data_IF_807953835085
#
_entry.id   IF_807953835085
#
_cell.length_a   1.000
_cell.length_b   1.000
_cell.length_c   1.000
_cell.angle_alpha   90.00
_cell.angle_beta   90.00
_cell.angle_gamma   90.00
#
_symmetry.space_group_name_H-M   'P 1'
#
loop_
_entity.id
_entity.type
_entity.pdbx_description
1 polymer ?
#
# COMPACT_ATOMS: atom_id res chain seq x y z
N UNK A 1 3.42 13.01 -4.03
CA UNK A 1 2.98 11.48 -5.07
C UNK A 1 1.53 11.50 -6.16
N UNK A 2 1.03 12.01 -5.72
CA UNK A 2 -0.14 12.13 -7.10
C UNK A 2 0.21 13.14 -8.45
N UNK A 3 0.67 14.05 -7.95
CA UNK A 3 1.56 14.74 -9.17
C UNK A 3 2.97 13.90 -9.93
N UNK A 4 3.01 12.92 -9.37
CA UNK A 4 4.64 12.29 -10.35
C UNK A 4 4.03 11.81 -11.54
N UNK A 5 4.44 12.58 -12.50
CA UNK A 5 3.75 12.32 -14.05
C UNK A 5 4.27 10.58 -14.22
N UNK A 6 3.35 9.30 -14.87
CA UNK A 6 3.89 8.56 -15.21
C UNK A 6 4.92 8.58 -16.19
N UNK A 7 5.88 7.35 -15.90
CA UNK A 7 7.03 7.99 -16.94
C UNK A 7 6.61 7.48 -18.61
N UNK A 8 5.36 6.18 -18.10
CA UNK A 8 5.18 5.54 -19.34
C UNK A 8 3.44 5.80 -19.22
N UNK A 9 2.91 5.76 -20.27
CA UNK A 9 0.91 5.94 -19.91
C UNK A 9 0.58 4.40 -19.14
N UNK A 10 -0.49 5.05 -18.39
CA UNK A 10 -0.98 4.49 -17.47
C UNK A 10 -2.32 2.85 -18.22
N UNK A 11 -1.69 1.53 -18.16
CA UNK A 11 -2.29 0.59 -18.81
C UNK A 11 -4.05 0.56 -18.21
N UNK A 12 -5.03 0.54 -19.23
CA UNK A 12 -6.09 0.63 -18.68
C UNK A 12 -6.54 -0.22 -17.55
N UNK A 13 -5.99 -1.74 -16.98
CA UNK A 13 -6.79 -2.18 -15.55
C UNK A 13 -5.84 -1.11 -14.71
N UNK A 14 -4.87 -0.38 -14.73
CA UNK A 14 -4.45 0.25 -13.54
C UNK A 14 -4.92 1.74 -13.60
N UNK A 15 -5.43 2.06 -14.58
CA UNK A 15 -6.61 3.42 -14.61
C UNK A 15 -7.85 3.05 -13.95
N UNK A 16 -8.16 1.64 -14.46
CA UNK A 16 -9.87 0.97 -13.95
C UNK A 16 -9.31 1.01 -12.19
N UNK A 17 -8.18 -0.02 -12.06
CA UNK A 17 -7.76 0.03 -10.44
C UNK A 17 -8.07 1.20 -9.58
N UNK A 18 -7.31 3.01 -10.02
CA UNK A 18 -6.73 3.77 -9.25
C UNK A 18 -8.35 4.74 -9.34
N UNK A 19 -9.28 4.61 -10.43
CA UNK A 19 -10.54 5.23 -10.30
C UNK A 19 -11.20 4.26 -9.11
N UNK A 20 -11.50 2.90 -9.59
CA UNK A 20 -12.28 2.31 -8.31
C UNK A 20 -11.91 2.56 -7.16
N UNK A 21 -10.75 2.30 -6.59
CA UNK A 21 -9.94 2.14 -5.36
C UNK A 21 -10.12 3.74 -5.24
N UNK A 22 -10.06 5.08 -5.76
CA UNK A 22 -10.79 6.36 -5.40
C UNK A 22 -12.45 6.27 -4.74
N UNK A 23 -13.07 5.52 -5.95
CA UNK A 23 -14.89 5.69 -5.57
C UNK A 23 -15.15 4.85 -4.54
N UNK A 24 -14.94 3.53 -5.16
CA UNK A 24 -15.38 2.29 -4.20
C UNK A 24 -14.45 2.53 -2.67
N UNK A 25 -13.39 2.43 -2.29
CA UNK A 25 -12.51 2.08 -1.30
C UNK A 25 -12.51 3.84 -0.89
N UNK A 26 -12.28 4.69 -1.59
CA UNK A 26 -12.27 5.89 -1.12
C UNK A 26 -13.17 6.69 -1.02
N UNK A 27 -14.19 7.20 -1.36
CA UNK A 27 -15.90 7.02 -1.35
C UNK A 27 -16.41 6.21 -0.10
N UNK A 28 -16.40 5.07 -0.19
CA UNK A 28 -16.70 4.16 0.59
C UNK A 28 -16.24 4.55 2.33
N UNK A 29 -14.48 4.83 2.18
CA UNK A 29 -14.08 4.94 3.58
C UNK A 29 -14.45 6.32 4.14
N UNK A 30 -14.32 7.07 3.23
CA UNK A 30 -14.73 8.33 3.53
C UNK A 30 -16.25 8.65 4.00
N UNK A 31 -17.41 7.40 3.68
CA UNK A 31 -18.90 7.90 4.45
C UNK A 31 -19.04 7.05 5.23
N UNK A 32 -18.16 6.20 5.51
CA UNK A 32 -17.74 4.80 6.99
C UNK A 32 -17.56 5.97 7.98
N UNK A 33 -16.57 6.87 7.12
CA UNK A 33 -15.72 7.66 8.11
C UNK A 33 -16.42 8.73 8.84
N UNK A 34 -17.25 9.58 8.09
CA UNK A 34 -17.91 11.15 8.54
C UNK A 34 -19.42 10.47 8.60
N UNK A 35 -20.01 9.33 7.93
CA UNK A 35 -21.98 9.66 7.93
C UNK A 35 -21.87 7.86 8.23
N UNK A 36 -21.92 7.17 8.98
CA UNK A 36 -21.92 5.38 9.61
C UNK A 36 -23.38 5.50 9.71
N UNK A 37 -23.94 6.25 10.15
CA UNK A 37 -25.41 6.12 9.86
C UNK A 37 -25.75 6.36 8.57
N UNK A 38 -25.36 6.40 7.85
CA UNK A 38 -26.05 6.39 6.05
C UNK A 38 -25.99 4.91 6.03
N UNK A 39 -24.98 4.34 6.43
CA UNK A 39 -24.87 2.74 6.23
C UNK A 39 -26.05 1.95 6.63
N UNK A 40 -26.29 2.12 7.88
CA UNK A 40 -27.51 1.68 8.96
C UNK A 40 -28.60 2.19 8.08
N UNK A 41 -28.64 2.93 7.83
CA UNK A 41 -30.24 3.92 7.23
C UNK A 41 -30.05 2.93 5.67
N UNK A 42 -29.44 2.96 5.25
CA UNK A 42 -29.41 2.28 3.48
C UNK A 42 -29.69 0.88 3.74
N UNK A 43 -28.78 0.22 4.96
CA UNK A 43 -29.30 -1.26 4.75
C UNK A 43 -30.00 -1.69 6.13
N UNK A 44 -30.49 -0.94 6.78
CA UNK A 44 -31.41 -1.34 7.34
C UNK A 44 -31.10 -2.35 8.87
N UNK A 45 -30.09 -1.69 9.42
CA UNK A 45 -29.50 -2.77 10.69
C UNK A 45 -29.00 -1.01 11.83
N UNK A 46 -29.33 -1.48 12.96
CA UNK A 46 -29.08 -0.17 13.70
C UNK A 46 -27.45 -0.11 14.52
N UNK A 47 -27.34 1.03 15.03
CA UNK A 47 -26.01 1.42 15.19
C UNK A 47 -25.81 1.86 16.77
N UNK A 48 -25.01 0.99 17.92
CA UNK A 48 -24.71 1.84 18.75
C UNK A 48 -23.50 2.43 19.02
N UNK A 49 -23.58 3.22 19.78
CA UNK A 49 -22.19 4.73 20.15
C UNK A 49 -21.03 3.91 19.49
N UNK A 50 -20.83 2.70 19.46
CA UNK A 50 -19.44 2.06 19.76
C UNK A 50 -19.64 0.97 18.32
N UNK A 51 -20.07 0.98 17.76
CA UNK A 51 -20.52 0.46 16.41
C UNK A 51 -20.33 0.88 15.40
N UNK A 52 -20.89 2.69 15.70
CA UNK A 52 -20.45 3.29 15.00
C UNK A 52 -18.84 3.65 15.43
N UNK A 53 -18.14 3.72 16.37
CA UNK A 53 -17.12 3.62 16.41
C UNK A 53 -16.05 2.94 15.62
N UNK A 54 -16.38 1.61 15.74
CA UNK A 54 -14.95 0.58 15.25
C UNK A 54 -15.52 0.73 13.78
N UNK A 55 -17.22 0.86 12.84
CA UNK A 55 -16.91 1.59 11.55
C UNK A 55 -16.34 2.72 11.26
N UNK A 56 -15.90 3.89 11.60
CA UNK A 56 -15.32 5.12 11.67
C UNK A 56 -13.59 4.46 11.48
N UNK A 57 -13.20 3.68 12.33
CA UNK A 57 -12.26 3.42 12.84
C UNK A 57 -11.90 2.44 10.71
N UNK A 58 -12.55 1.83 11.16
CA UNK A 58 -12.84 0.96 9.21
C UNK A 58 -12.47 1.49 8.19
N UNK A 59 -13.19 2.80 8.19
CA UNK A 59 -13.61 4.19 7.52
C UNK A 59 -11.85 4.47 7.27
N UNK A 60 -10.99 4.52 8.05
CA UNK A 60 -9.71 5.39 8.04
C UNK A 60 -8.94 4.12 7.68
N UNK A 61 -9.12 2.96 7.64
CA UNK A 61 -8.05 2.19 7.09
C UNK A 61 -8.75 1.34 5.74
N UNK A 62 -9.89 1.83 5.16
CA UNK A 62 -10.39 1.90 3.58
C UNK A 62 -9.82 2.61 3.14
N UNK A 63 -9.54 3.95 3.80
CA UNK A 63 -9.19 5.11 3.03
C UNK A 63 -7.30 5.12 2.75
N UNK A 64 -7.17 4.36 3.86
CA UNK A 64 -5.40 3.53 3.99
C UNK A 64 -5.52 2.67 2.68
N UNK A 65 -6.30 1.94 2.38
CA UNK A 65 -6.43 0.84 1.18
C UNK A 65 -6.45 1.52 -0.08
N UNK A 66 -7.73 2.49 -0.11
CA UNK A 66 -7.75 3.33 -1.02
C UNK A 66 -6.36 4.08 -2.15
N UNK A 67 -5.80 4.50 -1.15
CA UNK A 67 -4.46 5.63 -1.41
C UNK A 67 -3.22 4.31 -1.43
N UNK A 68 -3.35 3.35 -1.30
CA UNK A 68 -2.21 2.34 -1.35
C UNK A 68 -2.61 1.96 -2.45
N UNK A 69 -3.53 1.08 -2.97
CA UNK A 69 -3.93 0.73 -4.25
C UNK A 69 -3.68 1.92 -5.67
N UNK A 70 -3.99 2.88 -5.02
CA UNK A 70 -4.09 4.14 -5.78
C UNK A 70 -1.95 4.35 -6.26
N UNK A 71 -1.44 3.99 -5.55
CA UNK A 71 0.21 4.30 -5.65
C UNK A 71 0.69 2.78 -5.93
N UNK A 72 -0.09 1.33 -6.18
CA UNK A 72 0.09 0.06 -6.81
C UNK A 72 -0.11 0.24 -7.94
N UNK A 73 -1.25 0.59 -8.44
CA UNK A 73 -1.67 0.94 -9.55
C UNK A 73 -0.74 1.55 -10.77
N UNK A 74 -0.32 2.80 -10.16
CA UNK A 74 0.51 3.97 -10.88
C UNK A 74 2.01 3.10 -11.14
N UNK A 75 2.34 2.51 -10.00
CA UNK A 75 4.01 2.02 -9.81
C UNK A 75 4.25 1.04 -10.62
N UNK A 76 3.04 0.18 -10.31
CA UNK A 76 2.98 -1.26 -11.11
C UNK A 76 3.36 -0.92 -12.69
N UNK A 77 2.88 -0.03 -13.58
CA UNK A 77 2.81 0.33 -14.88
C UNK A 77 4.52 -0.11 -15.36
N UNK A 78 5.20 0.98 -14.58
CA UNK A 78 6.85 0.76 -15.37
C UNK A 78 7.68 0.02 -15.91
N UNK A 79 7.46 -1.75 -15.16
CA UNK A 79 8.66 -2.42 -15.40
C UNK A 79 8.15 -3.90 -14.87
N UNK A 80 7.09 -3.92 -15.43
CA UNK A 80 5.98 -5.63 -16.03
C UNK A 80 5.79 -6.10 -14.05
N UNK A 81 5.73 -5.23 -13.28
CA UNK A 81 5.59 -5.45 -11.99
C UNK A 81 3.98 -5.02 -11.51
N UNK A 82 3.35 -6.11 -12.65
CA UNK A 82 1.52 -6.45 -12.19
C UNK A 82 1.05 -7.22 -11.06
N UNK A 83 2.74 -7.85 -10.29
CA UNK A 83 1.83 -8.92 -8.90
C UNK A 83 0.88 -8.30 -8.22
N UNK A 84 1.31 -6.71 -7.24
CA UNK A 84 0.71 -6.48 -6.73
C UNK A 84 -0.83 -6.05 -6.95
N UNK A 85 -0.60 -5.60 -8.35
CA UNK A 85 -2.45 -5.58 -8.77
C UNK A 85 -2.91 -7.02 -9.14
N UNK A 86 -2.61 -7.77 -9.41
CA UNK A 86 -2.80 -9.37 -9.90
C UNK A 86 -3.37 -9.63 -8.40
N UNK A 87 -2.52 -9.76 -7.45
CA UNK A 87 -3.27 -10.91 -6.18
C UNK A 87 -4.30 -10.10 -5.66
N UNK A 88 -3.72 -8.65 -5.99
CA UNK A 88 -5.41 -7.91 -5.47
C UNK A 88 -6.68 -9.16 -5.97
N UNK A 89 -6.65 -9.46 -7.13
CA UNK A 89 -7.81 -10.57 -7.64
C UNK A 89 -8.29 -11.73 -6.29
N UNK A 90 -7.24 -12.16 -6.19
CA UNK A 90 -7.54 -13.13 -5.12
C UNK A 90 -7.83 -13.32 -3.80
N UNK A 91 -7.37 -12.00 -3.24
CA UNK A 91 -7.60 -11.40 -1.94
C UNK A 91 -9.03 -10.84 -1.99
N UNK A 92 -9.46 -10.08 -3.09
CA UNK A 92 -11.21 -10.00 -2.82
C UNK A 92 -11.81 -11.10 -3.30
N UNK A 93 -11.53 -11.63 -4.18
CA UNK A 93 -12.57 -12.74 -4.73
C UNK A 93 -12.19 -14.04 -3.54
N UNK A 94 -10.81 -14.37 -2.46
CA UNK A 94 -10.99 -15.81 -1.67
C UNK A 94 -11.27 -15.16 -0.51
N UNK A 95 -10.24 -13.40 0.00
CA UNK A 95 -9.65 -13.85 1.39
C UNK A 95 -10.69 -12.74 2.38
N UNK A 96 -11.14 -11.57 1.03
CA UNK A 96 -12.41 -10.67 1.85
C UNK A 96 -13.53 -12.04 1.87
N UNK A 97 -13.56 -12.32 0.85
CA UNK A 97 -15.59 -12.90 0.93
C UNK A 97 -15.05 -13.57 1.59
N UNK A 98 -14.40 -14.83 1.64
CA UNK A 98 -14.25 -16.16 2.99
C UNK A 98 -14.02 -15.34 4.35
N UNK A 99 -13.62 -13.70 4.50
CA UNK A 99 -13.88 -13.21 6.33
C UNK A 99 -15.30 -12.99 6.12
N UNK A 100 -15.29 -12.26 5.11
CA UNK A 100 -17.45 -11.71 5.16
C UNK A 100 -18.31 -13.00 5.52
N UNK A 101 -18.11 -13.84 5.07
CA UNK A 101 -18.81 -15.22 4.78
C UNK A 101 -18.62 -15.68 6.29
N UNK A 102 -17.42 -15.72 6.99
CA UNK A 102 -17.06 -16.26 8.25
C UNK A 102 -17.81 -15.41 9.07
N UNK A 103 -18.01 -13.87 9.06
CA UNK A 103 -18.78 -13.41 9.99
C UNK A 103 -20.27 -13.46 9.68
N UNK A 104 -20.85 -13.41 8.87
CA UNK A 104 -21.93 -14.26 8.62
C UNK A 104 -22.80 -15.51 9.16
N UNK A 105 -21.83 -16.46 8.97
CA UNK A 105 -21.87 -17.80 9.69
C UNK A 105 -21.90 -17.49 10.98
N UNK A 106 -20.82 -16.36 11.77
CA UNK A 106 -20.41 -16.21 13.12
C UNK A 106 -21.67 -14.85 13.45
N UNK A 107 -22.61 -14.70 13.03
CA UNK A 107 -23.53 -13.85 13.92
C UNK A 107 -22.79 -12.23 13.71
N UNK A 108 -21.24 -12.11 12.99
CA UNK A 108 -20.59 -10.96 13.44
C UNK A 108 -21.11 -9.50 13.17
N UNK A 109 -21.90 -9.49 11.90
CA UNK A 109 -22.19 -8.42 10.90
C UNK A 109 -23.48 -8.49 10.24
N UNK A 110 -24.27 -7.29 9.93
CA UNK A 110 -25.28 -7.48 9.01
C UNK A 110 -25.54 -7.97 7.98
N UNK A 111 -26.43 -9.11 7.47
CA UNK A 111 -26.00 -9.74 6.66
C UNK A 111 -26.30 -9.06 5.13
N UNK A 112 -27.31 -7.95 5.19
CA UNK A 112 -26.93 -6.79 4.05
C UNK A 112 -25.53 -6.11 3.96
N UNK A 113 -25.26 -5.74 4.93
CA UNK A 113 -23.57 -5.26 5.25
C UNK A 113 -22.46 -5.97 4.37
N UNK A 114 -22.65 -7.20 4.83
CA UNK A 114 -21.52 -7.98 4.13
C UNK A 114 -21.65 -8.29 3.17
N UNK A 115 -23.21 -8.76 2.57
CA UNK A 115 -23.45 -9.27 1.60
C UNK A 115 -23.04 -7.93 0.34
N UNK A 116 -23.17 -6.90 0.54
CA UNK A 116 -22.73 -5.72 -0.13
C UNK A 116 -21.44 -5.45 -0.54
N UNK A 117 -20.36 -5.60 0.73
CA UNK A 117 -19.32 -5.68 0.70
C UNK A 117 -18.93 -6.98 -0.84
N UNK A 118 -19.14 -8.30 -0.52
CA UNK A 118 -19.01 -9.69 -1.26
C UNK A 118 -19.12 -8.88 -2.47
N UNK A 119 -20.09 -8.72 -3.18
CA UNK A 119 -21.03 -8.35 -4.44
C UNK A 119 -19.80 -7.55 -5.09
N UNK A 120 -19.34 -5.89 -4.60
CA UNK A 120 -18.86 -5.26 -4.49
C UNK A 120 -17.09 -5.63 -5.01
N UNK A 121 -16.49 -6.15 -4.31
CA UNK A 121 -15.13 -6.68 -4.33
C UNK A 121 -15.09 -7.95 -5.44
N UNK A 122 -16.06 -8.42 -5.35
CA UNK A 122 -16.40 -9.71 -6.06
C UNK A 122 -16.23 -9.27 -8.06
N UNK A 123 -17.29 -8.16 -7.86
CA UNK A 123 -17.46 -7.34 -9.04
C UNK A 123 -16.37 -6.77 -9.36
N UNK A 124 -15.81 -6.06 -8.71
CA UNK A 124 -14.62 -5.13 -8.88
C UNK A 124 -13.41 -6.02 -9.53
N UNK A 125 -12.99 -7.39 -8.69
CA UNK A 125 -11.82 -8.05 -8.86
C UNK A 125 -12.27 -8.80 -10.44
N UNK A 126 -13.45 -9.54 -10.51
CA UNK A 126 -13.62 -9.56 -12.17
C UNK A 126 -14.05 -8.83 -13.00
N UNK A 127 -13.89 -7.45 -13.01
CA UNK A 127 -13.55 -6.82 -13.93
C UNK A 127 -12.43 -5.69 -14.05
N UNK A 128 -11.72 -6.29 -12.80
CA UNK A 128 -9.84 -6.05 -12.84
C UNK A 128 -9.70 -7.18 -13.17
N UNK A 129 -10.19 -8.34 -13.59
CA UNK A 129 -9.55 -9.76 -13.96
C UNK A 129 -9.39 -9.78 -16.25
N UNK A 130 -10.89 -9.30 -16.45
CA UNK A 130 -11.28 -9.12 -17.80
C UNK A 130 -10.82 -7.93 -18.35
N UNK A 131 -10.25 -7.06 -18.17
CA UNK A 131 -9.25 -5.95 -18.36
C UNK A 131 -8.14 -6.31 -18.39
N UNK A 132 -7.53 -6.72 -17.38
CA UNK A 132 -5.80 -7.84 -17.97
C UNK A 132 -6.26 -8.97 -18.66
N UNK A 133 -7.09 -9.62 -18.61
CA UNK A 133 -7.14 -10.36 -20.27
C UNK A 133 -7.18 -9.98 -21.50
N UNK A 134 -8.13 -8.64 -21.47
CA UNK A 134 -7.76 -7.79 -22.59
C UNK A 134 -6.74 -7.20 -23.36
N UNK A 135 -6.02 -6.76 -22.15
CA UNK A 135 -4.94 -5.71 -22.19
C UNK A 135 -3.85 -6.78 -22.70
N UNK A 136 -3.66 -8.05 -21.74
CA UNK A 136 -2.35 -8.78 -22.25
C UNK A 136 -2.38 -9.41 -23.82
N UNK A 137 -1.28 -9.40 -23.96
CA UNK A 137 -0.71 -10.56 -25.25
C UNK A 137 -1.14 -11.69 -24.44
N UNK A 138 -1.38 -12.69 -25.58
CA UNK A 138 -2.05 -14.29 -25.00
C UNK A 138 -2.25 -14.48 -23.87
N UNK A 139 -3.16 -13.49 -22.97
CA UNK A 139 -3.53 -13.47 -21.63
C UNK A 139 -4.47 -15.52 -21.58
N UNK A 140 -4.15 -16.12 -20.68
CA UNK A 140 -4.72 -17.23 -19.87
C UNK A 140 -4.58 -17.53 -18.78
N UNK A 141 -5.69 -18.18 -17.97
CA UNK A 141 -5.83 -18.42 -16.57
C UNK A 141 -4.39 -18.77 -16.24
N UNK A 142 -3.45 -19.90 -16.89
CA UNK A 142 -2.13 -20.13 -16.87
C UNK A 142 -1.13 -19.23 -16.80
N UNK A 143 -0.85 -18.23 -17.68
CA UNK A 143 -0.75 -17.08 -17.34
C UNK A 143 -0.51 -16.25 -15.79
N UNK A 144 -1.84 -15.96 -15.82
CA UNK A 144 -2.45 -15.64 -14.70
C UNK A 144 -1.33 -16.03 -13.52
N UNK A 145 -2.03 -17.70 -13.04
CA UNK A 145 -1.28 -18.13 -12.18
C UNK A 145 0.20 -17.82 -12.15
N UNK A 146 0.95 -18.07 -13.28
CA UNK A 146 2.67 -17.87 -13.41
C UNK A 146 3.07 -16.74 -12.42
N UNK A 147 2.15 -15.57 -13.64
CA UNK A 147 2.57 -14.32 -13.14
C UNK A 147 2.47 -14.36 -11.18
N UNK A 148 1.61 -14.40 -10.87
CA UNK A 148 0.96 -14.28 -9.59
C UNK A 148 2.05 -15.18 -8.64
N UNK A 149 2.36 -16.68 -8.99
CA UNK A 149 3.30 -17.67 -8.00
C UNK A 149 4.64 -16.87 -8.28
N UNK A 150 5.22 -16.50 -9.38
CA UNK A 150 6.09 -15.66 -9.30
C UNK A 150 6.39 -14.65 -8.37
N UNK A 151 5.33 -13.55 -8.18
CA UNK A 151 5.62 -12.46 -7.38
C UNK A 151 5.30 -12.83 -5.96
N UNK A 152 4.65 -13.89 -5.89
CA UNK A 152 4.61 -14.95 -4.44
C UNK A 152 5.49 -15.23 -4.02
N UNK A 153 6.54 -16.11 -4.97
CA UNK A 153 7.54 -16.74 -5.04
C UNK A 153 8.65 -15.66 -4.35
N UNK A 154 8.72 -14.39 -4.89
CA UNK A 154 9.44 -13.31 -4.89
C UNK A 154 8.98 -12.52 -3.56
N UNK A 155 7.87 -12.47 -2.84
CA UNK A 155 7.27 -11.88 -1.90
C UNK A 155 7.81 -13.50 -0.46
N UNK A 156 7.95 -14.35 -0.66
CA UNK A 156 8.76 -15.34 0.18
C UNK A 156 10.00 -15.20 0.47
N UNK A 157 11.34 -14.93 -0.95
CA UNK A 157 12.56 -14.34 -0.67
C UNK A 157 12.33 -13.13 -0.05
N UNK A 158 13.46 -13.27 1.42
CA UNK A 158 13.60 -12.30 2.39
C UNK A 158 14.66 -11.65 1.80
N UNK A 159 15.56 -11.66 0.49
CA UNK A 159 16.53 -11.51 0.03
C UNK A 159 16.49 -9.78 -0.83
N UNK A 160 15.72 -8.89 -0.73
CA UNK A 160 15.76 -8.01 -1.09
C UNK A 160 17.03 -6.89 -1.28
N UNK A 161 17.48 -6.27 -1.73
CA UNK A 161 18.44 -5.34 -1.66
C UNK A 161 18.29 -4.06 -1.12
N UNK A 162 17.21 -3.62 -0.94
CA UNK A 162 16.77 -2.40 -0.40
C UNK A 162 16.31 -2.67 0.68
N UNK A 163 17.15 -2.17 2.23
CA UNK A 163 16.62 -2.50 3.78
C UNK A 163 15.50 -1.78 3.88
N UNK A 164 14.75 -0.80 3.31
CA UNK A 164 13.45 -0.59 3.44
C UNK A 164 12.39 -1.50 2.87
N UNK A 165 12.54 -1.76 1.61
CA UNK A 165 11.93 -3.11 0.76
C UNK A 165 11.62 -4.20 1.72
N UNK A 166 12.43 -4.38 2.33
CA UNK A 166 12.65 -5.78 3.49
C UNK A 166 11.79 -5.64 4.51
N UNK A 167 12.08 -4.31 5.00
CA UNK A 167 11.22 -3.88 6.35
C UNK A 167 9.76 -4.07 6.29
N UNK A 168 9.11 -3.11 4.71
CA UNK A 168 8.22 -3.47 4.43
C UNK A 168 7.40 -4.69 4.27
N UNK A 169 8.26 -5.49 3.61
CA UNK A 169 8.05 -6.79 3.54
C UNK A 169 7.37 -7.60 5.07
N UNK A 170 8.58 -7.44 5.75
CA UNK A 170 8.07 -8.51 7.33
C UNK A 170 7.51 -7.53 7.98
N UNK A 171 6.94 -5.77 7.67
CA UNK A 171 5.98 -5.87 8.63
C UNK A 171 4.73 -5.95 8.07
N UNK A 172 4.94 -6.37 6.38
CA UNK A 172 3.58 -6.84 6.12
C UNK A 172 2.98 -7.87 6.08
N UNK A 173 3.82 -8.91 6.50
CA UNK A 173 3.71 -10.43 7.43
C UNK A 173 3.31 -10.40 8.44
N UNK A 174 3.88 -9.88 9.48
CA UNK A 174 3.16 -9.46 10.71
C UNK A 174 2.09 -8.98 10.82
N UNK A 175 1.68 -8.12 9.96
CA UNK A 175 0.56 -7.39 10.35
C UNK A 175 -0.83 -8.29 9.21
N UNK A 176 -0.19 -8.68 8.79
CA UNK A 176 -1.26 -9.84 8.02
C UNK A 176 -1.49 -10.96 8.78
N UNK A 177 -0.79 -11.36 9.22
CA UNK A 177 -0.72 -12.97 10.51
C UNK A 177 -1.68 -12.03 11.66
N UNK A 178 -0.65 -10.79 12.04
CA UNK A 178 -1.74 -10.34 13.45
C UNK A 178 -2.93 -9.53 13.07
N UNK A 179 -2.96 -9.38 12.39
CA UNK A 179 -4.25 -8.68 11.63
C UNK A 179 -5.42 -10.26 11.50
N UNK A 180 -4.97 -10.63 10.85
CA UNK A 180 -5.84 -11.88 10.57
C UNK A 180 -6.44 -13.06 11.74
N UNK A 181 -5.28 -12.88 12.62
CA UNK A 181 -5.73 -13.70 14.14
C UNK A 181 -6.88 -13.05 14.64
N UNK A 182 -6.76 -11.64 14.71
CA UNK A 182 -7.32 -10.86 15.34
C UNK A 182 -8.31 -10.38 14.59
N UNK A 183 -8.84 -10.35 13.41
CA UNK A 183 -10.04 -10.66 12.69
C UNK A 183 -10.71 -11.77 12.98
N UNK A 184 -10.09 -12.82 13.63
CA UNK A 184 -10.93 -14.03 13.34
C UNK A 184 -11.30 -14.12 14.77
N UNK A 185 -10.44 -13.77 16.09
CA UNK A 185 -10.96 -14.00 17.43
C UNK A 185 -10.69 -12.33 18.02
N UNK A 186 -11.33 -11.48 17.78
CA UNK A 186 -11.17 -10.01 18.12
C UNK A 186 -11.32 -10.20 20.14
N UNK A 187 -11.44 -10.99 20.16
CA UNK A 187 -11.68 -11.41 22.12
C UNK A 187 -10.20 -11.51 22.46
N UNK A 188 -9.46 -11.72 21.89
CA UNK A 188 -8.35 -11.57 21.96
C UNK A 188 -7.43 -10.67 22.70
N UNK A 189 -8.18 -9.16 21.99
CA UNK A 189 -7.83 -8.07 22.31
C UNK A 189 -8.06 -7.47 23.37
N UNK A 190 -9.71 -7.94 23.82
CA UNK A 190 -10.74 -7.97 24.77
C UNK A 190 -9.87 -7.72 26.15
N UNK A 191 -9.17 -8.48 26.57
CA UNK A 191 -9.05 -8.68 27.97
C UNK A 191 -7.56 -7.44 28.51
N UNK A 192 -6.86 -7.62 27.50
CA UNK A 192 -5.35 -6.91 27.76
C UNK A 192 -5.42 -5.32 27.47
N UNK A 193 -7.09 -4.99 26.24
CA UNK A 193 -7.16 -3.33 26.86
C UNK A 193 -8.61 -3.51 27.03
N UNK A 194 -8.64 -4.26 28.40
CA UNK A 194 -9.97 -4.12 28.89
C UNK A 194 -10.98 -3.52 28.57
N UNK A 195 -11.44 -3.86 27.34
CA UNK A 195 -12.33 -3.25 26.45
C UNK A 195 -14.37 -3.35 26.92
N UNK A 196 -14.86 -2.74 26.92
CA UNK A 196 -15.87 -3.20 27.36
C UNK A 196 -16.92 -4.30 27.16
N UNK A 197 -17.60 -5.12 27.31
CA UNK A 197 -18.38 -6.32 26.59
C UNK A 197 -19.15 -5.99 25.15
N UNK A 198 -18.62 -6.99 24.31
CA UNK A 198 -19.08 -6.80 23.23
C UNK A 198 -20.46 -6.72 23.03
N UNK A 199 -21.47 -6.01 22.78
CA UNK A 199 -23.67 -5.81 22.17
C UNK A 199 -23.03 -5.94 21.04
N UNK A 200 -24.47 -6.47 20.21
CA UNK A 200 -24.89 -6.76 19.27
C UNK A 200 -23.70 -6.86 18.25
N UNK A 201 -23.26 -6.16 16.91
CA UNK A 201 -22.42 -6.07 16.20
C UNK A 201 -20.95 -5.76 16.69
N UNK A 202 -20.24 -4.92 17.79
CA UNK A 202 -19.41 -4.52 18.03
C UNK A 202 -18.11 -5.57 17.48
N UNK A 203 -18.35 -6.63 18.01
CA UNK A 203 -17.23 -7.27 17.67
C UNK A 203 -17.05 -7.58 16.42
N UNK A 204 -17.93 -7.47 15.39
CA UNK A 204 -17.63 -7.65 13.99
C UNK A 204 -17.72 -6.57 13.07
N UNK A 205 -17.73 -5.49 13.66
CA UNK A 205 -17.13 -3.94 13.41
C UNK A 205 -15.73 -3.97 13.67
N UNK A 206 -15.39 -4.08 14.93
CA UNK A 206 -13.93 -4.23 15.43
C UNK A 206 -13.37 -5.09 14.13
N UNK A 207 -13.71 -6.61 13.97
CA UNK A 207 -12.86 -7.16 13.17
C UNK A 207 -13.24 -7.23 11.65
N UNK A 208 -13.93 -6.04 11.59
CA UNK A 208 -14.02 -5.46 9.74
C UNK A 208 -12.19 -4.42 9.81
N UNK A 209 -12.33 -3.79 10.58
CA UNK A 209 -11.12 -2.82 11.25
C UNK A 209 -10.16 -3.83 11.14
N UNK A 210 -9.63 -5.01 11.16
CA UNK A 210 -8.59 -6.18 11.49
C UNK A 210 -8.70 -6.71 10.25
N UNK A 211 -9.58 -7.13 9.24
CA UNK A 211 -9.65 -7.21 8.07
C UNK A 211 -9.08 -6.23 6.76
N UNK A 212 -9.46 -4.77 7.18
CA UNK A 212 -8.82 -4.19 6.47
C UNK A 212 -6.94 -3.47 7.06
N UNK A 213 -6.68 -4.22 7.79
CA UNK A 213 -5.31 -4.04 8.22
C UNK A 213 -4.72 -5.40 8.06
N UNK A 214 -4.89 -6.63 8.15
CA UNK A 214 -4.72 -7.84 7.37
C UNK A 214 -4.43 -7.43 5.86
N UNK A 215 -5.60 -6.64 4.70
CA UNK A 215 -5.24 -6.66 3.47
C UNK A 215 -4.33 -5.46 3.45
N UNK A 216 -4.30 -4.57 3.77
CA UNK A 216 -2.87 -3.53 4.04
C UNK A 216 -1.97 -4.47 4.10
N UNK A 217 -1.68 -5.19 5.09
CA UNK A 217 -0.27 -5.98 5.09
C UNK A 217 -0.23 -7.05 3.75
N UNK A 218 -1.30 -7.81 3.59
CA UNK A 218 -0.98 -8.28 1.90
C UNK A 218 -0.26 -7.20 1.40
N UNK A 219 -0.87 -6.37 0.85
CA UNK A 219 -0.25 -5.15 0.26
C UNK A 219 1.45 -5.22 0.47
N UNK A 220 1.62 -4.49 1.60
CA UNK A 220 2.79 -4.32 2.21
C UNK A 220 3.60 -5.70 1.68
N UNK A 221 3.34 -6.89 1.81
CA UNK A 221 3.94 -8.26 1.51
C UNK A 221 4.60 -8.16 0.00
N UNK A 222 3.55 -7.72 -0.61
CA UNK A 222 3.30 -8.19 -2.88
C UNK A 222 4.01 -6.57 -3.09
N UNK A 223 4.34 -5.76 -2.38
CA UNK A 223 5.09 -4.26 -2.52
C UNK A 223 6.55 -4.38 -2.01
N UNK A 224 6.48 -4.94 -0.95
CA UNK A 224 7.96 -5.07 -0.52
C UNK A 224 8.42 -6.13 -1.12
N UNK A 225 8.02 -7.49 -1.28
CA UNK A 225 8.65 -8.24 -2.60
C UNK A 225 8.56 -8.08 -3.89
N UNK A 226 8.20 -7.02 -4.44
CA UNK A 226 8.57 -6.47 -5.87
C UNK A 226 9.27 -5.18 -5.76
N UNK A 227 10.17 -4.81 -4.72
CA UNK A 227 11.20 -3.77 -5.00
C UNK A 227 10.61 -2.47 -5.28
N UNK A 228 9.20 -2.10 -4.78
CA UNK A 228 8.85 -0.85 -4.91
C UNK A 228 8.85 0.25 -3.98
N UNK A 229 10.05 0.90 -4.05
CA UNK A 229 10.66 2.13 -3.35
C UNK A 229 9.99 3.12 -3.24
N UNK A 230 9.26 3.48 -3.89
CA UNK A 230 8.05 4.49 -3.63
C UNK A 230 7.01 4.25 -2.06
N UNK A 231 6.91 2.79 -2.26
CA UNK A 231 5.81 2.62 -1.42
C UNK A 231 6.17 2.33 -0.07
N UNK A 232 7.62 2.55 -0.07
CA UNK A 232 7.90 2.83 1.65
C UNK A 232 7.80 4.03 2.03
N UNK A 233 7.17 5.12 1.12
CA UNK A 233 7.43 6.87 1.55
C UNK A 233 6.15 6.82 1.75
N UNK A 234 5.06 5.92 0.79
CA UNK A 234 3.55 5.97 1.03
C UNK A 234 3.19 5.07 2.52
N UNK A 235 3.59 4.00 2.78
CA UNK A 235 3.43 3.63 4.05
C UNK A 235 3.89 4.47 5.10
N UNK A 236 4.53 5.29 5.41
CA UNK A 236 5.19 6.23 5.95
C UNK A 236 4.26 7.32 6.34
N UNK A 237 4.04 7.81 4.70
CA UNK A 237 2.94 9.71 4.75
C UNK A 237 1.17 8.98 5.27
N UNK A 238 0.92 7.77 4.53
CA UNK A 238 -0.49 6.93 5.19
C UNK A 238 -1.33 7.18 6.55
N UNK A 239 0.14 6.75 7.33
CA UNK A 239 0.23 6.48 8.84
C UNK A 239 0.41 7.66 9.40
N UNK A 240 0.95 8.37 9.28
CA UNK A 240 1.41 9.55 9.83
C UNK A 240 0.55 10.83 9.23
N UNK A 241 0.22 11.26 8.44
CA UNK A 241 -0.75 12.49 7.34
C UNK A 241 -2.37 11.93 7.93
N UNK A 242 -2.62 11.08 7.55
CA UNK A 242 -4.00 10.65 8.01
C UNK A 242 -4.52 9.23 8.82
N UNK A 243 -4.28 8.15 8.90
CA UNK A 243 -4.29 7.00 9.73
C UNK A 243 -4.20 7.76 11.47
N UNK A 244 -3.26 8.09 11.91
CA UNK A 244 -2.80 8.60 13.12
C UNK A 244 -3.73 10.39 13.66
N UNK A 245 -4.11 10.95 12.65
CA UNK A 245 -4.63 12.10 12.98
C UNK A 245 -6.04 11.88 13.14
N UNK A 246 -6.69 10.72 12.05
CA UNK A 246 -8.24 10.36 12.24
C UNK A 246 -8.29 9.76 13.10
N UNK A 247 -7.57 8.57 13.96
CA UNK A 247 -7.50 7.91 14.88
C UNK A 247 -7.69 8.84 16.41
N UNK A 248 -6.85 10.03 16.67
CA UNK A 248 -6.72 10.76 17.74
C UNK A 248 -7.94 11.60 17.37
N UNK A 249 -8.32 12.30 15.96
CA UNK A 249 -9.67 12.30 16.09
C UNK A 249 -11.15 11.96 16.79
N UNK A 250 -11.18 10.95 16.38
CA UNK A 250 -11.73 9.97 17.00
C UNK A 250 -11.99 9.26 18.08
N UNK A 251 -10.96 9.63 19.03
CA UNK A 251 -10.16 9.48 20.30
C UNK A 251 -11.15 10.76 21.02
N UNK A 252 -10.41 12.04 19.97
CA UNK A 252 -11.12 13.38 20.81
C UNK A 252 -12.95 13.50 21.18
N UNK A 253 -12.93 13.28 20.13
CA UNK A 253 -14.71 12.89 19.45
C UNK A 253 -15.28 11.79 20.00
N UNK A 254 -14.93 10.96 21.40
CA UNK A 254 -15.15 9.85 22.32
C UNK A 254 -15.93 9.02 21.30
N UNK A 255 -15.60 8.51 20.08
CA UNK A 255 -16.37 7.21 19.25
C UNK A 255 -15.13 6.05 19.57
N UNK A 256 -13.63 6.27 19.69
CA UNK A 256 -13.30 5.24 20.36
C UNK A 256 -12.95 4.81 21.67
N UNK A 257 -12.52 3.94 22.27
CA UNK A 257 -11.92 3.82 23.85
C UNK A 257 -10.08 4.51 23.82
N UNK A 258 -9.87 4.89 25.00
CA UNK A 258 -8.41 5.16 25.14
C UNK A 258 -7.75 4.11 24.96
N UNK A 259 -7.46 3.01 25.00
CA UNK A 259 -7.31 1.80 25.11
C UNK A 259 -7.02 1.02 23.71
N UNK A 260 -7.67 1.61 22.83
CA UNK A 260 -8.00 0.98 21.12
C UNK A 260 -7.50 2.22 20.84
N UNK A 261 -7.54 3.34 20.75
CA UNK A 261 -6.83 4.75 20.42
C UNK A 261 -4.91 3.92 20.50
N UNK A 262 -4.46 3.72 21.80
CA UNK A 262 -3.07 3.83 21.94
C UNK A 262 -2.71 2.02 21.38
N UNK A 263 -3.43 1.35 21.33
CA UNK A 263 -3.14 -0.06 21.27
C UNK A 263 -3.08 0.04 18.88
N UNK A 264 -3.82 0.98 18.39
CA UNK A 264 -3.78 1.07 16.83
C UNK A 264 -2.80 2.65 16.99
N UNK A 265 -2.72 3.73 17.52
CA UNK A 265 -1.86 4.51 17.30
C UNK A 265 -0.24 4.27 17.88
N UNK A 266 -0.32 3.43 18.84
CA UNK A 266 1.31 2.78 18.97
C UNK A 266 2.14 1.70 17.99
N UNK A 267 1.01 0.98 17.53
CA UNK A 267 1.50 0.01 16.00
C UNK A 267 1.40 0.78 15.09
N UNK A 268 0.97 1.41 14.38
CA UNK A 268 0.96 2.73 13.14
C UNK A 268 2.19 3.78 13.39
N UNK A 269 2.79 4.32 14.91
CA UNK A 269 3.21 4.72 15.05
C UNK A 269 4.98 4.38 14.72
N UNK A 270 4.95 3.23 15.77
CA UNK A 270 6.03 2.13 15.79
C UNK A 270 6.64 1.66 14.09
N UNK A 271 5.51 1.51 13.15
CA UNK A 271 5.37 1.28 11.61
C UNK A 271 5.75 2.14 11.46
N UNK A 272 6.02 3.59 11.46
CA UNK A 272 6.10 4.57 10.55
C UNK A 272 7.34 4.79 11.00
N UNK A 273 7.99 4.62 12.08
CA UNK A 273 9.09 5.20 12.32
C UNK A 273 10.38 3.55 11.74
N UNK A 274 9.69 2.52 12.31
CA UNK A 274 10.63 1.86 11.43
C UNK A 274 10.89 1.86 9.99
N UNK A 275 10.26 2.16 9.02
CA UNK A 275 9.82 2.02 8.00
C UNK A 275 10.73 3.29 7.69
N UNK A 276 10.80 4.21 8.49
CA UNK A 276 11.80 5.67 8.15
C UNK A 276 12.70 6.02 7.95
N UNK A 277 13.02 4.78 9.48
CA UNK A 277 14.80 4.28 9.57
C UNK A 277 15.07 3.83 8.81
N UNK A 278 14.60 2.43 8.27
CA UNK A 278 15.15 1.84 6.90
C UNK A 278 15.11 2.51 6.03
N UNK A 279 14.39 3.53 5.13
CA UNK A 279 14.75 4.40 4.33
C UNK A 279 15.89 5.24 4.06
N UNK A 280 15.83 5.79 5.77
CA UNK A 280 17.46 6.79 5.79
C UNK A 280 18.43 5.69 5.67
N UNK A 281 18.51 4.82 6.29
CA UNK A 281 19.52 3.93 5.97
C UNK A 281 19.98 3.31 4.57
N UNK A 282 18.85 2.83 3.91
CA UNK A 282 18.90 2.90 1.66
C UNK A 282 19.53 4.63 1.44
N UNK A 283 19.38 5.23 2.07
CA UNK A 283 19.66 7.04 1.46
C UNK A 283 21.43 6.59 2.00
N UNK A 284 21.17 6.70 3.22
CA UNK A 284 23.07 6.30 3.40
C UNK A 284 23.86 5.54 2.65
N UNK A 285 23.71 4.08 2.45
CA UNK A 285 24.00 2.89 1.78
C UNK A 285 24.25 3.54 0.17
N UNK A 286 23.10 3.97 -0.16
CA UNK A 286 23.39 5.18 -1.78
C UNK A 286 24.51 5.83 -2.07
N UNK A 287 24.30 7.06 -0.94
CA UNK A 287 25.52 7.80 -1.08
C UNK A 287 27.01 7.37 -0.63
N UNK A 288 27.03 6.36 0.37
CA UNK A 288 28.60 5.70 0.13
C UNK A 288 29.22 4.91 -1.10
N UNK A 289 28.13 4.19 -1.58
CA UNK A 289 28.31 3.66 -2.52
C UNK A 289 28.85 4.29 -3.56
N UNK A 290 28.23 5.70 -3.86
CA UNK A 290 28.60 6.49 -5.39
C UNK A 290 29.76 7.15 -4.59
N UNK A 291 29.98 7.67 -3.54
CA UNK A 291 31.30 8.37 -3.32
C UNK A 291 32.65 7.12 -3.39
N UNK A 292 32.38 5.39 -3.73
CA UNK A 292 33.39 4.37 -3.31
C UNK A 292 33.87 4.52 -5.08
N UNK A 293 32.69 5.11 -5.79
CA UNK A 293 33.03 5.03 -7.43
C UNK A 293 33.31 6.01 -8.17
N UNK A 294 33.13 7.13 -7.35
CA UNK A 294 34.25 8.10 -7.83
C UNK A 294 34.96 8.65 -6.50
N UNK A 295 36.16 8.48 -7.07
CA UNK A 295 37.20 8.66 -5.57
C UNK A 295 37.73 10.08 -6.41
N UNK A 296 37.70 10.96 -5.18
CA UNK A 296 38.10 12.27 -5.93
C UNK A 296 39.65 11.90 -6.42
N UNK A 297 39.65 12.82 -7.39
CA UNK A 297 41.03 12.72 -8.02
C UNK A 297 42.13 13.39 -7.10
N UNK A 298 43.43 12.48 -6.84
CA UNK A 298 44.33 12.74 -5.78
C UNK A 298 44.76 14.50 -6.92
N UNK A 299 45.21 15.13 -5.35
CA UNK A 299 45.62 16.53 -5.88
C UNK A 299 46.62 16.22 -6.45
N UNK A 300 47.29 16.53 -7.94
CA UNK A 300 48.46 16.45 -8.97
C UNK A 300 49.73 17.20 -7.98
N UNK A 301 50.64 16.58 -7.79
CA UNK A 301 51.52 17.14 -6.98
C UNK A 301 52.08 18.18 -8.01
N UNK A 302 52.71 19.58 -7.23
CA UNK A 302 53.20 20.59 -8.65
C UNK A 302 54.17 20.22 -8.69
N UNK A 303 54.75 19.89 -9.91
CA UNK A 303 56.06 19.95 -10.83
C UNK A 303 56.21 21.15 -11.43
N UNK A 304 56.65 22.18 -11.12
CA UNK A 304 57.52 23.00 -11.58
C UNK A 304 57.99 23.21 -12.39
N UNK A 305 57.63 23.86 -13.61
CA UNK A 305 58.55 24.55 -14.83
C UNK A 305 59.33 23.95 -16.10
N UNK A 306 58.82 24.08 -17.07
CA UNK A 306 59.95 25.07 -18.19
C UNK A 306 59.53 26.07 -19.27
N UNK A 307 60.18 26.66 -19.42
CA UNK A 307 59.19 27.61 -20.35
C UNK A 307 59.49 27.33 -22.16
N UNK A 308 58.79 28.01 -22.55
CA UNK A 308 58.57 28.99 -23.99
C UNK A 308 57.64 29.10 -25.15
N UNK A 309 56.88 29.80 -25.38
CA UNK A 309 57.07 31.68 -25.31
C UNK A 309 57.81 31.73 -27.12
N UNK A 310 57.11 32.07 -28.27
CA UNK A 310 55.74 32.19 -28.69
C UNK A 310 56.32 31.92 -30.58
N UNK A 311 54.97 31.74 -31.11
CA UNK A 311 54.41 32.68 -31.90
C UNK A 311 52.99 32.26 -32.68
N UNK A 312 52.71 33.54 -33.55
CA UNK A 312 51.25 34.15 -34.22
C UNK A 312 51.17 34.18 -35.11
N UNK A 313 49.72 34.01 -35.56
CA UNK A 313 49.21 34.16 -37.13
C UNK A 313 48.74 33.21 -37.53
N UNK A 314 47.52 32.78 -38.00
CA UNK A 314 46.08 33.23 -38.74
C UNK A 314 46.18 32.77 -40.13
N UNK A 315 44.88 32.21 -40.28
CA UNK A 315 44.33 31.98 -41.12
C UNK A 315 43.20 30.98 -42.15
N UNK A 316 42.37 30.75 -42.28
CA UNK A 316 41.40 30.44 -42.92
C UNK A 316 41.57 28.72 -43.52
N UNK A 317 40.38 27.97 -43.56
CA UNK A 317 39.35 28.37 -43.96
C UNK A 317 38.39 26.67 -44.10
N UNK A 318 37.05 26.74 -44.15
CA UNK A 318 36.14 25.44 -44.24
C UNK A 318 35.83 24.67 -43.34
N UNK A 319 34.26 24.38 -42.96
CA UNK A 319 34.26 22.95 -42.64
C UNK A 319 32.63 22.98 -43.48
N UNK A 320 32.48 21.62 -43.19
CA UNK A 320 32.37 20.31 -44.30
C UNK A 320 31.42 20.23 -45.42
N UNK A 321 31.11 18.99 -45.83
CA UNK A 321 29.63 17.99 -45.65
C UNK A 321 30.25 17.08 -46.85
N UNK A 322 29.80 15.67 -46.68
CA UNK A 322 28.94 14.69 -47.26
C UNK A 322 29.48 13.07 -46.93
N UNK A 323 28.81 12.35 -46.32
CA UNK A 323 27.35 11.59 -46.59
C UNK A 323 27.54 11.41 -48.13
N UNK A 324 28.55 9.86 -48.56
CA UNK A 324 27.24 8.83 -49.12
C UNK A 324 28.67 8.06 -49.28
N UNK A 325 27.98 6.51 -48.89
CA UNK A 325 28.32 5.29 -49.04
C UNK A 325 27.67 4.25 -48.24
#
# INVERSE_FOLDING_TARGET
MVSFTPQEKLTKTALFTQWTALIAYGGGGLTLLCAPSLWSTLLGFDLNRRDEGYIRLSGIYLLALSFIYIVVARAGCSRSKHGPMLSSIIERLVYINGALLMFIFRSMTPLYFALLFIILDSTLALLTFCLWLRETSHASIVVYFKELFSSFQKCLSLNQLAVSSLSVQIIGVLQFIGAAILMTAPTLIKYPLKLHPFEDYTEGFLSCSFLLISVLGWFHVFAGGAELTYFTIAAVFYRLSFTLPLQCILYLCHHIELNVFVFFGSLEFAVALILSFSFVLDKKKHATRIQVFNPTPEPLEDRNTDNNVIDIIEKDEFIPVSKLS
#
